data_IF_093293315468
#
_entry.id   IF_093293315468
#
_cell.length_a   1.000
_cell.length_b   1.000
_cell.length_c   1.000
_cell.angle_alpha   90.00
_cell.angle_beta   90.00
_cell.angle_gamma   90.00
#
_symmetry.space_group_name_H-M   'P 1'
#
loop_
_entity.id
_entity.type
_entity.pdbx_description
1 polymer ?
#
# COMPACT_ATOMS: atom_id res chain seq x y z
N UNK A 1 37.72 -20.45 2.81
CA UNK A 1 36.71 -21.29 3.16
C UNK A 1 34.96 -20.03 2.91
N UNK A 2 34.25 -20.60 1.88
CA UNK A 2 32.91 -19.96 2.16
C UNK A 2 32.15 -20.05 3.39
N UNK A 3 32.20 -19.52 3.88
CA UNK A 3 30.86 -19.14 4.83
C UNK A 3 29.91 -20.31 4.76
N UNK A 4 29.76 -21.58 5.68
CA UNK A 4 28.36 -22.18 5.37
C UNK A 4 27.01 -21.36 5.74
N UNK A 5 26.22 -21.49 4.49
CA UNK A 5 25.01 -20.75 4.34
C UNK A 5 24.31 -21.22 5.38
N UNK A 6 23.81 -19.98 6.47
CA UNK A 6 23.01 -20.38 7.72
C UNK A 6 21.70 -21.73 7.49
N UNK A 7 21.75 -22.99 8.15
CA UNK A 7 20.84 -23.60 7.43
C UNK A 7 19.47 -23.32 7.69
N UNK A 8 19.35 -21.67 8.15
CA UNK A 8 18.00 -20.69 8.23
C UNK A 8 17.47 -20.36 6.85
N UNK A 9 18.83 -20.10 5.80
CA UNK A 9 18.42 -19.47 4.72
C UNK A 9 17.91 -20.12 3.76
N UNK A 10 17.34 -21.34 3.65
CA UNK A 10 16.86 -22.26 3.09
C UNK A 10 15.15 -22.08 3.37
N UNK A 11 14.21 -21.67 2.39
CA UNK A 11 12.54 -21.35 2.78
C UNK A 11 12.28 -22.93 2.88
N UNK A 12 12.09 -22.50 4.44
CA UNK A 12 11.21 -23.84 5.21
C UNK A 12 9.73 -23.09 4.96
N UNK A 13 9.05 -24.41 3.83
CA UNK A 13 7.72 -23.46 3.84
C UNK A 13 6.46 -23.25 5.00
N UNK A 14 6.41 -22.33 5.07
CA UNK A 14 6.06 -21.55 6.48
C UNK A 14 5.35 -20.30 6.26
N UNK A 15 5.09 -19.62 7.08
CA UNK A 15 4.12 -18.56 7.13
C UNK A 15 4.94 -17.28 6.34
N UNK A 16 4.82 -16.95 5.12
CA UNK A 16 5.65 -15.99 4.41
C UNK A 16 4.11 -15.11 3.18
N UNK A 17 4.78 -13.48 2.91
CA UNK A 17 3.54 -12.93 1.92
C UNK A 17 4.81 -13.10 0.89
N UNK A 18 4.37 -13.38 -0.39
CA UNK A 18 4.64 -13.98 -1.12
C UNK A 18 4.56 -12.07 -2.65
N UNK A 19 5.28 -11.49 -2.66
CA UNK A 19 5.56 -10.77 -3.14
C UNK A 19 5.66 -10.19 -4.58
N UNK A 20 4.74 -9.92 -5.58
CA UNK A 20 4.93 -10.37 -7.03
C UNK A 20 5.34 -9.07 -7.91
N UNK A 21 6.29 -8.03 -8.05
CA UNK A 21 6.19 -7.31 -8.89
C UNK A 21 5.99 -7.06 -10.04
N UNK A 22 5.63 -8.17 -11.22
CA UNK A 22 5.04 -7.84 -12.69
C UNK A 22 3.67 -7.98 -12.24
N UNK A 23 2.80 -8.16 -11.12
CA UNK A 23 1.58 -7.92 -10.64
C UNK A 23 1.79 -6.23 -10.44
N UNK A 24 2.78 -5.67 -9.73
CA UNK A 24 3.11 -4.58 -9.74
C UNK A 24 2.93 -3.70 -11.25
N UNK A 25 3.91 -3.66 -11.86
CA UNK A 25 3.76 -3.39 -13.33
C UNK A 25 2.76 -3.03 -14.31
N UNK A 26 2.09 -4.22 -14.17
CA UNK A 26 0.73 -4.39 -14.71
C UNK A 26 0.03 -3.67 -14.27
N UNK A 27 -0.72 -3.15 -12.98
CA UNK A 27 -1.55 -2.62 -12.17
C UNK A 27 -0.87 -1.06 -13.20
N UNK A 28 0.31 -0.63 -12.64
CA UNK A 28 0.69 0.43 -12.72
C UNK A 28 0.48 0.63 -14.72
N UNK A 29 0.66 -0.15 -15.52
CA UNK A 29 0.33 -0.19 -16.71
C UNK A 29 -1.43 0.18 -16.72
N UNK A 30 -2.29 -0.24 -15.95
CA UNK A 30 -3.44 -0.75 -16.23
C UNK A 30 -4.07 0.89 -15.91
N UNK A 31 -2.97 1.98 -14.81
CA UNK A 31 -3.18 2.98 -14.09
C UNK A 31 -3.10 3.83 -15.35
N UNK A 32 -1.98 3.61 -15.79
CA UNK A 32 -1.49 4.55 -16.93
C UNK A 32 -2.23 4.22 -18.57
N UNK A 33 -2.58 3.70 -18.74
CA UNK A 33 -3.83 3.77 -20.31
C UNK A 33 -4.99 3.91 -19.59
N UNK A 34 -6.01 3.74 -18.22
CA UNK A 34 -7.13 4.50 -17.78
C UNK A 34 -6.60 5.89 -17.80
N UNK A 35 -5.42 6.92 -17.53
CA UNK A 35 -5.19 8.51 -17.41
C UNK A 35 -4.83 8.83 -18.46
N UNK A 36 -4.38 7.85 -19.58
CA UNK A 36 -3.85 8.38 -20.92
C UNK A 36 -2.36 9.19 -20.52
N UNK A 37 -1.85 8.35 -19.97
CA UNK A 37 -0.43 8.80 -19.54
C UNK A 37 0.45 8.65 -20.64
N UNK A 38 1.29 9.31 -21.17
CA UNK A 38 2.31 9.44 -22.26
C UNK A 38 1.88 9.94 -23.56
N UNK A 39 0.54 10.44 -23.53
CA UNK A 39 -0.71 11.21 -24.65
C UNK A 39 -0.52 12.37 -23.86
N UNK A 40 -1.73 12.99 -23.27
CA UNK A 40 -1.58 14.21 -22.59
C UNK A 40 -2.66 13.82 -21.33
N UNK A 41 -2.47 12.49 -20.83
CA UNK A 41 -2.81 12.43 -19.12
C UNK A 41 -1.19 12.65 -18.45
N UNK A 42 -1.69 12.77 -16.99
CA UNK A 42 -0.44 13.21 -15.84
C UNK A 42 0.50 12.28 -15.71
N UNK A 43 1.31 12.85 -15.07
CA UNK A 43 2.59 11.95 -14.51
C UNK A 43 2.37 11.59 -13.13
N UNK A 44 2.54 10.21 -13.10
CA UNK A 44 2.57 9.23 -11.68
C UNK A 44 3.83 9.32 -10.60
N UNK A 45 3.12 9.76 -9.56
CA UNK A 45 4.12 9.22 -8.63
C UNK A 45 3.47 7.55 -8.01
N UNK A 46 4.49 7.45 -7.62
CA UNK A 46 4.11 5.80 -7.50
C UNK A 46 4.14 5.59 -5.82
N UNK A 47 3.16 5.40 -5.17
CA UNK A 47 3.53 5.91 -3.53
C UNK A 47 3.49 4.69 -3.03
N UNK A 48 5.03 4.73 -2.05
CA UNK A 48 5.83 3.47 -1.62
C UNK A 48 5.81 3.79 -0.20
N UNK A 49 5.29 4.93 0.15
CA UNK A 49 5.02 4.79 1.86
C UNK A 49 5.09 3.55 3.15
N UNK A 50 5.22 3.78 4.31
CA UNK A 50 5.33 2.23 5.00
C UNK A 50 5.41 1.40 4.31
N UNK A 51 6.98 1.05 4.10
CA UNK A 51 7.72 0.37 3.23
C UNK A 51 6.23 -0.48 1.82
N UNK A 52 5.85 0.29 1.20
CA UNK A 52 5.60 0.00 0.03
C UNK A 52 4.27 -0.83 0.22
N UNK A 53 3.17 0.20 0.92
CA UNK A 53 2.16 -0.68 2.17
C UNK A 53 2.60 -1.97 2.29
N UNK A 54 3.42 -2.15 2.91
CA UNK A 54 3.90 -4.01 3.71
C UNK A 54 4.75 -4.92 2.47
N UNK A 55 4.88 -4.37 1.25
CA UNK A 55 4.92 -5.25 0.34
C UNK A 55 6.64 -5.38 0.48
N UNK A 56 7.13 -4.45 0.97
CA UNK A 56 9.01 -4.29 0.71
C UNK A 56 9.62 -3.50 -0.66
N UNK A 57 10.02 -2.36 -0.16
CA UNK A 57 10.42 -1.64 -1.32
C UNK A 57 11.25 -1.90 -2.18
N UNK A 58 11.92 -2.88 -1.73
CA UNK A 58 13.23 -3.46 -2.40
C UNK A 58 12.29 -4.58 -3.22
N UNK A 59 11.36 -5.34 -3.01
CA UNK A 59 10.61 -6.31 -3.54
C UNK A 59 9.70 -5.92 -4.74
N UNK A 60 9.22 -4.86 -4.76
CA UNK A 60 8.40 -3.76 -5.43
C UNK A 60 9.08 -3.02 -6.84
N UNK A 61 10.32 -2.37 -5.89
CA UNK A 61 10.65 -1.53 -7.11
C UNK A 61 10.99 -1.57 -8.64
N UNK A 62 11.25 -3.42 -9.20
CA UNK A 62 11.17 -3.64 -10.25
C UNK A 62 9.83 -3.46 -11.17
N UNK A 63 8.88 -3.80 -10.25
CA UNK A 63 7.74 -3.61 -10.97
C UNK A 63 7.52 -2.23 -11.27
N UNK A 64 8.18 -0.63 -10.45
CA UNK A 64 8.04 0.58 -10.30
C UNK A 64 8.47 0.99 -11.64
N UNK A 65 9.31 0.80 -12.65
CA UNK A 65 10.24 1.10 -13.33
C UNK A 65 9.67 2.43 -14.58
N UNK A 66 8.13 1.73 -14.86
CA UNK A 66 7.94 3.22 -15.59
C UNK A 66 6.66 4.34 -15.00
N UNK A 67 7.18 4.29 -13.60
CA UNK A 67 6.48 5.30 -12.72
C UNK A 67 7.47 6.57 -13.38
N UNK A 68 6.79 8.08 -13.25
CA UNK A 68 7.83 9.21 -13.39
C UNK A 68 8.11 9.47 -12.39
N UNK A 69 7.75 9.12 -10.93
CA UNK A 69 8.12 9.61 -9.57
C UNK A 69 7.75 8.25 -8.74
N UNK A 70 8.37 8.00 -7.33
CA UNK A 70 7.85 7.75 -6.00
C UNK A 70 7.67 8.63 -5.18
N UNK A 71 6.65 8.68 -4.34
CA UNK A 71 6.40 9.26 -3.56
C UNK A 71 6.07 8.28 -1.79
N UNK A 72 7.12 9.02 -0.82
CA UNK A 72 6.84 8.02 0.33
C UNK A 72 6.56 9.31 1.41
N UNK A 73 6.58 8.86 2.96
CA UNK A 73 6.21 9.78 4.04
C UNK A 73 7.31 10.46 4.39
N UNK A 74 8.59 10.37 4.75
CA UNK A 74 9.27 10.75 5.39
C UNK A 74 10.68 10.87 4.63
N UNK A 75 11.75 12.04 4.83
CA UNK A 75 13.15 12.34 4.38
C UNK A 75 14.24 11.41 4.23
N UNK A 76 14.28 10.03 5.44
CA UNK A 76 14.91 9.00 5.16
C UNK A 76 14.27 7.75 4.46
N UNK A 77 13.38 7.69 4.15
CA UNK A 77 12.32 6.59 3.32
C UNK A 77 12.87 7.29 1.85
N UNK A 78 13.12 8.31 1.46
CA UNK A 78 13.88 8.84 0.56
C UNK A 78 15.19 8.13 -0.17
N UNK A 79 16.08 7.96 1.30
CA UNK A 79 16.82 7.79 1.27
C UNK A 79 17.54 6.62 0.94
N UNK A 80 16.25 5.62 1.63
CA UNK A 80 16.48 4.36 1.41
C UNK A 80 15.48 3.89 -0.03
N UNK A 81 15.02 4.56 -1.06
CA UNK A 81 14.66 4.56 -2.03
C UNK A 81 16.01 4.96 -3.18
N UNK A 82 16.55 5.19 -2.87
CA UNK A 82 18.17 6.12 -3.25
C UNK A 82 18.82 4.84 -3.51
N UNK A 83 19.19 4.10 -2.36
CA UNK A 83 20.01 2.77 -1.87
C UNK A 83 19.35 1.82 -2.33
N UNK A 84 18.00 1.68 -2.79
CA UNK A 84 17.65 0.25 -3.47
C UNK A 84 17.89 0.95 -4.74
N UNK A 85 18.45 1.66 -5.20
CA UNK A 85 18.69 1.96 -6.88
C UNK A 85 17.37 2.91 -7.39
N UNK A 86 16.67 4.04 -6.61
CA UNK A 86 15.68 4.51 -7.90
C UNK A 86 16.49 5.99 -7.78
N UNK A 87 16.21 6.41 -9.14
CA UNK A 87 16.89 7.43 -9.46
C UNK A 87 15.60 8.63 -10.00
N UNK A 88 14.70 8.36 -10.08
CA UNK A 88 13.83 9.18 -10.71
C UNK A 88 13.53 10.05 -9.25
N UNK A 89 12.63 11.62 -9.39
CA UNK A 89 12.06 12.30 -8.52
C UNK A 89 11.62 11.38 -7.58
N UNK A 90 11.28 12.18 -6.67
CA UNK A 90 11.08 11.53 -5.12
C UNK A 90 10.19 12.39 -4.40
N UNK A 91 9.07 12.03 -4.11
CA UNK A 91 7.95 13.04 -3.11
C UNK A 91 8.02 12.50 -1.42
N UNK A 92 7.75 13.69 -1.08
CA UNK A 92 8.25 13.73 0.99
C UNK A 92 6.87 14.33 0.73
N UNK A 93 5.67 13.29 1.53
CA UNK A 93 4.54 13.88 2.24
C UNK A 93 4.79 14.68 3.13
N UNK A 94 5.46 14.01 4.36
CA UNK A 94 5.96 14.83 5.29
C UNK A 94 6.68 16.56 5.16
N UNK A 95 6.94 16.53 3.78
CA UNK A 95 7.93 17.76 3.70
C UNK A 95 9.37 17.50 4.70
N UNK A 96 9.52 18.63 5.44
CA UNK A 96 10.46 18.65 6.50
C UNK A 96 9.51 18.78 8.04
N UNK A 97 9.88 17.55 8.84
CA UNK A 97 9.35 17.66 10.01
C UNK A 97 9.99 17.83 11.25
N UNK A 98 10.75 18.55 10.89
CA UNK A 98 12.51 19.26 11.74
C UNK A 98 13.30 20.32 11.03
N UNK A 99 13.35 21.51 11.53
CA UNK A 99 14.02 22.56 11.00
C UNK A 99 15.87 21.99 11.00
N UNK A 100 16.16 20.85 11.24
CA UNK A 100 17.45 20.16 11.49
C UNK A 100 17.31 19.13 9.98
N UNK A 101 16.62 18.51 9.47
CA UNK A 101 16.31 17.60 8.35
C UNK A 101 16.41 18.89 7.18
N UNK A 102 16.73 20.29 7.05
CA UNK A 102 17.00 21.21 6.48
C UNK A 102 18.48 20.84 5.87
N UNK A 103 19.48 20.29 6.76
CA UNK A 103 20.70 20.23 6.21
C UNK A 103 20.70 18.48 5.74
N UNK A 104 19.76 17.75 5.88
CA UNK A 104 19.90 16.34 4.88
C UNK A 104 19.37 16.54 3.68
N UNK A 105 18.61 18.05 3.34
CA UNK A 105 18.34 18.30 1.99
C UNK A 105 19.32 17.82 0.85
N UNK A 106 20.39 16.65 0.71
CA UNK A 106 20.94 16.40 0.05
C UNK A 106 21.07 15.78 -1.41
N UNK A 107 19.75 15.18 -1.08
CA UNK A 107 19.31 14.62 -2.65
C UNK A 107 18.85 14.87 -3.42
N UNK A 108 19.47 14.84 -4.93
CA UNK A 108 18.44 15.18 -6.15
C UNK A 108 17.09 14.73 -6.21
N UNK A 109 16.59 15.56 -7.11
CA UNK A 109 15.14 15.73 -7.42
C UNK A 109 14.18 15.55 -6.41
N UNK A 110 14.05 16.36 -5.56
CA UNK A 110 13.59 15.89 -4.07
C UNK A 110 12.24 16.79 -4.68
N UNK A 111 10.92 16.95 -3.96
CA UNK A 111 9.74 17.01 -3.93
C UNK A 111 9.33 16.87 -2.83
N UNK A 112 9.14 18.16 -1.92
CA UNK A 112 8.49 18.39 -0.52
C UNK A 112 6.89 18.66 -0.51
N UNK A 113 6.34 17.84 0.31
CA UNK A 113 4.93 18.69 0.67
C UNK A 113 4.91 19.38 1.89
N UNK A 114 3.88 20.32 1.68
CA UNK A 114 3.92 21.55 2.39
C UNK A 114 2.86 21.82 3.18
N UNK A 115 2.21 21.50 4.23
CA UNK A 115 1.63 21.51 5.09
C UNK A 115 1.11 22.73 6.05
N UNK A 116 2.17 23.52 6.64
CA UNK A 116 2.30 24.74 7.10
C UNK A 116 3.47 25.83 6.91
N UNK A 117 3.25 26.99 7.43
CA UNK A 117 4.62 28.19 7.21
C UNK A 117 5.76 27.42 7.22
N UNK A 118 6.07 26.76 8.64
CA UNK A 118 7.35 26.80 9.08
C UNK A 118 8.00 26.25 8.79
N UNK A 119 7.71 24.74 7.76
CA UNK A 119 8.41 24.49 6.85
C UNK A 119 9.13 25.30 6.08
N UNK A 120 8.76 25.95 5.15
CA UNK A 120 8.99 27.07 4.06
C UNK A 120 10.46 27.50 5.12
N UNK A 121 10.34 27.95 5.93
CA UNK A 121 11.01 28.90 7.01
C UNK A 121 12.44 27.82 7.48
N UNK A 122 12.08 26.66 7.25
CA UNK A 122 13.52 25.80 7.62
C UNK A 122 14.43 25.31 6.42
N UNK A 123 13.31 25.81 4.53
CA UNK A 123 14.23 25.15 3.51
C UNK A 123 15.17 25.89 3.39
N UNK A 124 15.63 27.58 3.47
CA UNK A 124 17.00 28.44 3.78
C UNK A 124 18.37 27.15 4.27
N UNK A 125 17.76 26.53 5.10
CA UNK A 125 18.78 26.29 6.26
C UNK A 125 19.42 24.65 5.38
N UNK A 126 18.94 24.25 3.92
CA UNK A 126 19.87 23.62 3.17
C UNK A 126 21.19 23.77 2.74
N UNK A 127 22.26 22.78 2.68
CA UNK A 127 23.54 22.96 2.17
C UNK A 127 23.35 23.46 1.19
N UNK A 128 24.24 24.29 0.80
CA UNK A 128 24.69 25.79 -0.27
C UNK A 128 24.88 24.88 -1.33
N UNK A 129 25.36 23.68 -1.38
CA UNK A 129 25.91 22.77 -2.38
C UNK A 129 24.74 21.57 -2.76
N UNK A 130 23.86 21.64 -2.59
CA UNK A 130 22.10 21.06 -2.47
C UNK A 130 21.46 21.62 -3.46
N UNK A 131 20.94 20.88 -4.48
CA UNK A 131 19.98 21.51 -5.39
C UNK A 131 18.78 21.83 -4.68
N UNK A 132 18.27 22.95 -4.92
CA UNK A 132 16.91 23.14 -4.48
C UNK A 132 15.36 22.14 -5.32
N UNK A 133 15.43 22.08 -4.44
CA UNK A 133 14.05 21.31 -4.17
C UNK A 133 12.68 21.55 -5.04
N UNK A 134 11.42 21.00 -5.26
CA UNK A 134 10.42 21.27 -5.56
C UNK A 134 9.50 20.85 -4.29
N UNK A 135 8.52 22.61 -4.41
CA UNK A 135 7.66 22.17 -3.05
C UNK A 135 6.03 22.60 -3.78
N UNK A 136 5.25 21.20 -3.10
CA UNK A 136 3.78 21.49 -3.28
C UNK A 136 3.25 21.98 -1.88
N UNK A 137 2.43 22.99 -2.12
CA UNK A 137 1.74 23.35 -1.18
C UNK A 137 0.15 22.51 -1.34
N UNK A 138 0.02 22.10 0.53
CA UNK A 138 -1.24 21.31 0.43
C UNK A 138 -2.32 21.35 0.84
N UNK A 139 -3.55 21.90 0.04
CA UNK A 139 -4.58 22.38 0.78
C UNK A 139 -5.21 21.80 1.91
N UNK A 140 -5.77 22.00 2.91
CA UNK A 140 -6.01 21.88 4.43
C UNK A 140 -7.53 20.65 3.49
N UNK A 141 -8.42 21.11 2.69
CA UNK A 141 -9.63 20.87 1.82
C UNK A 141 -10.36 19.84 2.77
N UNK A 142 -11.40 19.42 2.09
CA UNK A 142 -12.14 18.17 3.64
C UNK A 142 -11.65 17.31 4.30
N UNK A 143 -10.75 16.77 3.97
CA UNK A 143 -9.68 15.91 4.87
C UNK A 143 -9.41 16.87 6.32
N UNK A 144 -9.39 17.69 5.94
CA UNK A 144 -8.50 18.87 7.66
C UNK A 144 -7.01 17.80 8.35
N UNK A 145 -6.80 16.97 7.83
CA UNK A 145 -5.64 16.34 8.01
C UNK A 145 -4.60 16.60 7.72
N UNK A 146 -4.40 18.06 8.00
CA UNK A 146 -3.20 18.83 8.14
C UNK A 146 -3.11 19.33 6.23
N UNK A 147 -2.20 20.64 6.25
CA UNK A 147 -2.36 21.67 5.30
C UNK A 147 -2.92 22.92 5.80
N UNK A 148 -2.49 24.08 4.53
CA UNK A 148 -3.13 25.10 4.44
C UNK A 148 -4.30 25.67 4.23
N UNK A 149 -4.60 26.66 5.03
CA UNK A 149 -5.98 27.02 4.83
C UNK A 149 -5.94 28.14 3.44
N UNK A 150 -7.19 28.04 2.91
CA UNK A 150 -7.28 29.92 2.15
C UNK A 150 -6.31 30.91 2.49
N UNK A 151 -6.10 31.38 3.10
CA UNK A 151 -5.11 32.56 3.66
C UNK A 151 -3.97 32.37 3.77
N UNK A 152 -3.50 31.10 4.34
CA UNK A 152 -2.67 30.56 4.92
C UNK A 152 -2.25 30.34 3.26
N UNK A 153 -2.86 29.67 2.30
CA UNK A 153 -2.09 29.21 1.09
C UNK A 153 -1.24 30.63 0.22
N UNK A 154 -2.37 31.44 -0.09
CA UNK A 154 -1.61 32.55 -0.77
C UNK A 154 -0.54 33.01 0.01
N UNK A 155 -0.40 33.19 1.31
CA UNK A 155 0.37 33.76 1.63
C UNK A 155 2.11 32.63 1.49
N UNK A 156 1.70 31.34 2.12
CA UNK A 156 2.54 30.18 2.07
C UNK A 156 3.25 30.65 0.37
N UNK A 157 2.23 30.54 -1.01
CA UNK A 157 2.72 30.65 -2.14
C UNK A 157 3.48 31.87 -2.65
N UNK A 158 3.03 33.03 -1.95
CA UNK A 158 4.47 34.33 -2.06
C UNK A 158 5.52 33.99 -1.61
N UNK A 159 5.13 33.29 -0.48
CA UNK A 159 6.69 32.92 0.06
C UNK A 159 7.45 31.83 -0.91
N UNK A 160 6.71 31.14 -1.66
CA UNK A 160 7.30 30.08 -1.80
C UNK A 160 8.16 30.57 -3.56
N UNK A 161 7.56 31.89 -3.40
CA UNK A 161 7.90 32.59 -4.93
C UNK A 161 8.88 33.48 -4.30
N UNK A 162 9.37 34.12 -3.03
CA UNK A 162 10.41 34.58 -2.50
C UNK A 162 11.44 33.47 -2.60
N UNK A 163 11.64 32.26 -1.85
CA UNK A 163 12.53 31.43 -2.10
C UNK A 163 12.74 31.07 -3.20
N UNK A 164 11.97 30.91 -4.13
CA UNK A 164 12.33 30.61 -5.97
C UNK A 164 12.89 31.88 -6.24
N UNK A 165 12.94 32.84 -6.05
CA UNK A 165 13.68 34.47 -6.38
C UNK A 165 15.10 33.92 -5.86
N UNK A 166 15.24 33.18 -4.54
CA UNK A 166 16.63 33.03 -4.10
C UNK A 166 17.25 32.07 -4.69
N UNK A 167 16.92 31.28 -5.35
CA UNK A 167 17.35 29.97 -5.81
C UNK A 167 17.28 29.11 -4.53
N UNK A 168 16.15 29.24 -3.35
CA UNK A 168 16.31 27.77 -2.11
C UNK A 168 14.98 26.83 -3.11
N UNK A 169 14.13 27.67 -3.78
CA UNK A 169 13.35 26.54 -4.42
C UNK A 169 13.49 26.39 -6.17
N UNK A 170 13.32 25.15 -6.43
CA UNK A 170 13.37 24.50 -7.95
C UNK A 170 11.89 25.16 -8.41
N UNK A 171 10.82 25.08 -7.75
CA UNK A 171 9.75 25.62 -8.52
C UNK A 171 8.49 25.03 -7.13
N UNK A 172 7.14 25.92 -7.16
CA UNK A 172 6.46 25.57 -6.79
C UNK A 172 4.40 25.44 -7.69
N UNK A 173 4.33 24.12 -6.63
CA UNK A 173 2.66 23.56 -7.10
C UNK A 173 1.73 23.25 -6.24
N UNK A 174 0.63 22.85 -7.00
CA UNK A 174 -0.66 22.58 -5.91
C UNK A 174 -1.20 21.38 -5.47
N UNK A 175 -1.24 20.91 -4.24
CA UNK A 175 -2.01 19.70 -3.87
C UNK A 175 -2.64 19.49 -2.87
N UNK A 176 -3.85 18.96 -3.50
CA UNK A 176 -5.11 18.20 -2.60
C UNK A 176 -5.25 16.92 -2.37
N UNK A 177 -5.87 16.58 -1.27
CA UNK A 177 -6.07 15.41 -1.33
C UNK A 177 -7.35 14.74 -0.63
N UNK A 178 -8.03 14.29 -1.51
CA UNK A 178 -9.65 14.06 -1.35
C UNK A 178 -9.99 13.59 0.22
N UNK A 179 -11.04 13.88 0.69
CA UNK A 179 -11.47 13.25 2.31
C UNK A 179 -12.81 11.94 1.43
N UNK A 180 -13.71 11.84 0.24
CA UNK A 180 -14.33 10.96 0.19
C UNK A 180 -14.25 10.60 -1.45
N UNK A 181 -13.19 10.38 -1.76
CA UNK A 181 -12.79 9.83 -3.18
C UNK A 181 -13.76 8.72 -3.57
N UNK A 182 -14.68 8.09 -3.16
CA UNK A 182 -15.59 6.98 -3.36
C UNK A 182 -16.70 7.67 -3.69
N UNK A 183 -17.00 9.20 -3.70
CA UNK A 183 -18.44 9.57 -4.40
C UNK A 183 -17.95 10.77 -4.92
N UNK A 184 -18.38 10.88 -6.13
CA UNK A 184 -18.57 11.57 -7.23
C UNK A 184 -18.94 12.71 -6.69
N UNK A 185 -20.15 13.34 -6.02
CA UNK A 185 -20.38 14.81 -5.60
C UNK A 185 -19.71 15.01 -4.97
N UNK A 186 -19.01 14.19 -4.15
CA UNK A 186 -18.08 14.78 -2.67
C UNK A 186 -16.94 14.85 -3.79
N UNK A 187 -16.40 14.32 -4.72
CA UNK A 187 -15.14 14.25 -5.29
C UNK A 187 -15.19 15.99 -6.23
N UNK A 188 -16.52 16.44 -6.94
CA UNK A 188 -16.72 17.38 -7.71
C UNK A 188 -16.36 18.61 -7.02
N UNK A 189 -17.09 18.41 -5.75
CA UNK A 189 -17.49 19.56 -4.67
C UNK A 189 -15.99 20.08 -4.15
N UNK A 190 -15.11 18.85 -3.79
CA UNK A 190 -14.06 19.08 -3.13
C UNK A 190 -12.98 19.30 -4.01
N UNK A 191 -13.04 19.06 -5.29
CA UNK A 191 -12.39 19.96 -6.41
C UNK A 191 -12.82 21.37 -6.93
N UNK A 192 -13.45 21.81 -7.05
CA UNK A 192 -14.21 22.80 -7.02
C UNK A 192 -13.58 24.01 -5.66
N UNK A 193 -13.68 23.44 -4.74
CA UNK A 193 -13.25 24.39 -3.25
C UNK A 193 -11.27 24.68 -3.66
N UNK A 194 -11.01 23.45 -4.21
CA UNK A 194 -9.35 23.35 -4.37
C UNK A 194 -9.07 24.31 -5.44
N UNK A 195 -9.99 24.31 -6.79
CA UNK A 195 -9.55 25.20 -7.42
C UNK A 195 -9.94 26.83 -7.60
N UNK A 196 -10.89 26.71 -6.44
CA UNK A 196 -11.32 28.50 -6.14
C UNK A 196 -10.30 29.00 -5.49
N UNK A 197 -9.55 27.93 -4.34
CA UNK A 197 -7.99 28.10 -3.13
C UNK A 197 -7.17 28.66 -4.43
N UNK A 198 -6.58 27.89 -5.36
CA UNK A 198 -5.62 28.15 -6.27
C UNK A 198 -5.50 29.05 -7.14
N UNK A 199 -6.74 29.34 -7.82
CA UNK A 199 -7.22 30.85 -8.92
C UNK A 199 -6.18 31.96 -8.55
N UNK A 200 -5.61 31.92 -9.53
CA UNK A 200 -4.46 33.13 -9.73
C UNK A 200 -3.29 32.63 -9.64
N UNK A 201 -2.72 32.07 -9.25
CA UNK A 201 -1.31 31.11 -8.39
C UNK A 201 -1.19 29.92 -9.64
N UNK A 202 -0.46 30.53 -10.34
CA UNK A 202 0.18 29.90 -11.55
C UNK A 202 0.97 28.42 -11.05
N UNK A 203 1.17 26.97 -11.26
CA UNK A 203 1.91 25.93 -10.99
C UNK A 203 1.30 24.57 -11.26
N UNK A 204 2.22 23.61 -11.56
CA UNK A 204 1.37 22.09 -11.53
C UNK A 204 0.20 21.89 -10.56
N UNK A 205 -0.64 21.09 -11.11
CA UNK A 205 -1.24 20.29 -9.91
C UNK A 205 -1.96 18.61 -9.60
N UNK A 206 -1.87 18.39 -8.49
CA UNK A 206 -2.10 16.69 -7.98
C UNK A 206 -2.53 16.73 -7.10
N UNK A 207 -4.14 16.03 -7.67
CA UNK A 207 -5.32 16.09 -6.80
C UNK A 207 -5.34 14.37 -6.32
N UNK A 208 -5.06 13.82 -7.10
CA UNK A 208 -6.19 12.50 -7.39
C UNK A 208 -5.19 11.17 -6.63
N UNK A 209 -5.64 10.73 -5.78
CA UNK A 209 -5.18 9.12 -5.32
C UNK A 209 -5.88 7.86 -5.97
N UNK A 210 -5.73 6.33 -5.19
CA UNK A 210 -6.15 5.74 -5.91
C UNK A 210 -7.41 5.55 -6.33
N UNK A 211 -8.56 6.29 -5.08
CA UNK A 211 -10.14 6.23 -5.34
C UNK A 211 -10.34 7.46 -6.46
N UNK A 212 -9.92 8.45 -6.09
CA UNK A 212 -10.23 9.53 -7.35
C UNK A 212 -9.63 9.24 -8.71
N UNK A 213 -8.85 8.63 -9.06
CA UNK A 213 -7.91 7.60 -10.35
C UNK A 213 -8.99 6.99 -10.71
N UNK A 214 -9.50 5.89 -9.71
CA UNK A 214 -10.10 5.23 -10.54
C UNK A 214 -12.06 5.38 -10.62
N UNK A 215 -12.19 6.49 -10.14
CA UNK A 215 -13.62 6.91 -9.63
C UNK A 215 -13.85 8.11 -10.77
N UNK A 216 -13.24 8.54 -11.31
CA UNK A 216 -12.92 9.58 -12.25
C UNK A 216 -12.03 10.18 -12.82
N UNK A 217 -11.93 9.24 -13.59
CA UNK A 217 -10.25 9.27 -14.47
C UNK A 217 -10.17 10.28 -15.09
N UNK A 218 -10.70 10.95 -16.07
CA UNK A 218 -11.66 11.89 -16.80
C UNK A 218 -11.19 12.98 -15.74
N UNK A 219 -11.07 13.61 -14.42
CA UNK A 219 -10.63 14.82 -14.03
C UNK A 219 -9.57 14.19 -13.36
N UNK A 220 -9.11 12.90 -13.12
CA UNK A 220 -7.41 12.82 -12.67
C UNK A 220 -6.83 13.10 -14.39
N UNK A 221 -6.80 12.34 -15.10
CA UNK A 221 -6.28 12.90 -16.35
C UNK A 221 -6.02 14.40 -16.77
N UNK A 222 -7.19 15.45 -16.41
CA UNK A 222 -6.27 16.79 -16.61
C UNK A 222 -5.27 17.31 -15.57
N UNK A 223 -5.35 17.05 -14.63
CA UNK A 223 -3.93 16.88 -13.76
C UNK A 223 -2.85 16.85 -14.46
N UNK A 224 -1.79 17.60 -13.63
CA UNK A 224 -0.07 17.11 -14.23
C UNK A 224 0.51 15.67 -13.28
N UNK A 225 -0.41 15.74 -12.33
CA UNK A 225 0.36 14.59 -11.63
C UNK A 225 -0.44 14.00 -10.54
N UNK A 226 -0.73 12.48 -10.64
CA UNK A 226 -1.83 11.47 -9.74
C UNK A 226 -0.93 10.70 -8.87
N UNK A 227 -1.13 10.30 -7.55
CA UNK A 227 -0.49 9.43 -6.60
C UNK A 227 -1.30 8.13 -6.12
N UNK A 228 -1.22 7.40 -7.07
CA UNK A 228 -1.86 5.77 -6.65
C UNK A 228 -0.69 5.37 -5.35
N UNK A 229 -1.76 4.79 -5.01
CA UNK A 229 -1.42 3.97 -3.80
C UNK A 229 -1.87 2.19 -3.64
N UNK A 230 -2.76 1.85 -3.09
CA UNK A 230 -3.50 0.64 -3.02
C UNK A 230 -3.38 0.10 -4.28
N UNK A 231 -3.93 1.21 -5.57
CA UNK A 231 -4.24 0.60 -6.66
C UNK A 231 -2.84 -0.18 -7.37
N UNK A 232 -1.09 0.53 -7.02
CA UNK A 232 -0.41 -0.37 -7.41
C UNK A 232 -0.37 -1.96 -6.92
N UNK A 233 -0.69 -1.76 -5.95
CA UNK A 233 -0.74 -3.40 -4.90
C UNK A 233 -1.41 -4.03 -4.95
N UNK A 234 -2.58 -3.87 -6.36
CA UNK A 234 -3.81 -4.88 -6.55
C UNK A 234 -4.89 -4.57 -5.99
N UNK A 235 -5.01 -3.66 -5.17
CA UNK A 235 -6.19 -3.25 -4.18
C UNK A 235 -7.27 -2.37 -4.61
N UNK A 236 -8.52 -2.86 -4.72
CA UNK A 236 -9.76 -2.04 -4.86
C UNK A 236 -9.67 -0.66 -3.46
N UNK A 237 -9.37 0.47 -4.28
CA UNK A 237 -9.70 1.96 -3.07
C UNK A 237 -11.56 2.06 -3.40
N UNK A 238 -12.59 1.22 -3.75
CA UNK A 238 -13.28 1.53 -4.06
C UNK A 238 -14.45 0.69 -3.42
N UNK A 239 -15.05 0.95 -1.94
CA UNK A 239 -16.16 0.05 -1.02
C UNK A 239 -17.03 -0.58 -2.09
N UNK A 240 -16.86 -2.14 -1.66
CA UNK A 240 -17.98 -3.38 -2.74
C UNK A 240 -17.10 -3.87 -3.33
N UNK A 241 -16.25 -3.02 -4.13
CA UNK A 241 -14.98 -3.76 -5.26
C UNK A 241 -13.79 -4.04 -4.80
N UNK A 242 -13.34 -4.98 -5.75
CA UNK A 242 -12.55 -5.77 -5.64
C UNK A 242 -10.79 -5.78 -6.95
N UNK A 243 -10.37 -5.94 -6.72
CA UNK A 243 -9.07 -5.77 -7.52
C UNK A 243 -9.14 -5.89 -8.83
N UNK A 244 -9.61 -7.09 -9.15
CA UNK A 244 -10.18 -7.79 -10.42
C UNK A 244 -11.06 -6.90 -11.09
N UNK A 245 -11.78 -6.18 -10.58
CA UNK A 245 -13.08 -5.32 -11.15
C UNK A 245 -12.69 -4.43 -11.63
N UNK A 246 -11.69 -3.89 -11.13
CA UNK A 246 -10.45 -2.67 -11.52
C UNK A 246 -9.67 -3.26 -12.88
N UNK A 247 -9.50 -4.55 -13.37
CA UNK A 247 -8.45 -4.80 -14.05
C UNK A 247 -6.99 -5.34 -13.20
N UNK A 248 -7.11 -5.05 -11.74
CA UNK A 248 -5.81 -5.51 -11.07
C UNK A 248 -5.59 -6.59 -10.28
N UNK A 249 -4.41 -6.82 -10.15
CA UNK A 249 -3.72 -8.12 -9.92
C UNK A 249 -3.32 -8.31 -8.68
N UNK A 250 -3.76 -8.60 -7.41
CA UNK A 250 -3.13 -8.63 -6.62
C UNK A 250 -1.34 -8.84 -6.77
N UNK A 251 -0.75 -7.97 -5.49
CA UNK A 251 0.89 -7.96 -5.76
C UNK A 251 1.43 -8.56 -4.27
N UNK A 252 0.72 -8.93 -3.40
CA UNK A 252 0.92 -10.01 -2.11
C UNK A 252 -0.04 -11.35 -2.10
N UNK A 253 0.21 -12.09 -2.08
CA UNK A 253 -0.31 -13.37 -1.68
C UNK A 253 0.14 -13.90 0.02
N UNK A 254 -0.67 -13.57 0.84
CA UNK A 254 0.01 -14.35 2.36
C UNK A 254 -0.36 -15.50 2.59
N UNK A 255 1.25 -16.43 2.39
CA UNK A 255 0.35 -17.94 2.32
C UNK A 255 1.26 -18.83 3.49
N UNK A 256 0.92 -19.68 3.98
CA UNK A 256 1.03 -20.90 5.05
C UNK A 256 0.64 -22.12 4.96
N UNK A 257 1.10 -23.07 5.45
CA UNK A 257 0.85 -24.75 5.42
C UNK A 257 -0.09 -25.07 6.57
N UNK A 258 -0.73 -26.51 6.70
CA UNK A 258 -1.42 -26.80 7.76
C UNK A 258 -0.08 -27.09 8.67
N UNK A 259 -0.09 -27.13 9.75
CA UNK A 259 0.37 -27.73 10.39
C UNK A 259 0.11 -28.77 11.39
N UNK A 260 -0.83 -29.23 11.55
CA UNK A 260 -1.63 -30.56 11.71
C UNK A 260 -3.31 -30.59 11.28
N UNK A 261 -3.71 -31.66 11.51
CA UNK A 261 -5.16 -32.07 11.30
C UNK A 261 -5.63 -33.03 12.52
N UNK A 262 -6.78 -32.65 12.50
CA UNK A 262 -7.34 -33.25 14.47
C UNK A 262 -9.09 -33.09 13.50
N UNK A 263 -9.28 -34.73 14.17
CA UNK A 263 -11.12 -35.27 14.30
C UNK A 263 -12.04 -34.18 15.55
N UNK A 264 -12.32 -33.56 15.63
CA UNK A 264 -13.25 -32.81 16.31
C UNK A 264 -14.87 -33.97 16.34
N UNK A 265 -15.10 -33.98 17.50
CA UNK A 265 -16.19 -35.03 17.78
C UNK A 265 -17.37 -34.04 17.92
N UNK A 266 -18.83 -34.23 17.60
CA UNK A 266 -20.14 -33.59 17.52
C UNK A 266 -20.06 -33.19 19.50
N UNK A 267 -20.25 -31.74 19.93
CA UNK A 267 -20.34 -31.27 20.76
C UNK A 267 -18.99 -30.71 21.24
N UNK A 268 -17.64 -30.93 20.87
CA UNK A 268 -16.76 -30.57 20.52
C UNK A 268 -16.33 -29.26 20.61
N UNK A 269 -15.67 -27.89 21.37
CA UNK A 269 -15.07 -26.66 21.22
C UNK A 269 -13.63 -26.45 20.47
N UNK A 270 -13.77 -25.20 20.27
CA UNK A 270 -12.37 -24.94 19.16
C UNK A 270 -12.05 -23.38 20.10
N UNK A 271 -10.74 -23.45 20.18
CA UNK A 271 -10.33 -22.17 20.73
C UNK A 271 -10.78 -21.56 22.28
N UNK A 272 -10.03 -20.33 21.75
CA UNK A 272 -10.33 -19.58 23.50
C UNK A 272 -11.82 -19.25 23.58
N UNK A 273 -12.05 -18.98 25.21
CA UNK A 273 -13.75 -19.19 25.05
C UNK A 273 -14.46 -19.97 24.66
N UNK A 274 -14.24 -21.20 24.04
CA UNK A 274 -15.20 -22.42 23.10
C UNK A 274 -15.96 -21.23 21.54
N UNK A 275 -15.34 -20.57 21.40
CA UNK A 275 -15.93 -20.01 20.59
C UNK A 275 -16.89 -20.35 19.63
N UNK A 276 -16.38 -21.88 19.35
CA UNK A 276 -17.47 -22.52 17.78
C UNK A 276 -17.31 -24.27 18.89
N UNK A 277 -18.20 -24.82 18.61
CA UNK A 277 -18.82 -25.69 19.31
C UNK A 277 -19.11 -26.74 17.86
N UNK A 278 -18.31 -27.52 17.74
CA UNK A 278 -19.21 -28.80 16.61
C UNK A 278 -20.62 -28.89 16.88
N UNK A 279 -21.03 -29.00 15.67
CA UNK A 279 -22.71 -29.64 15.44
C UNK A 279 -22.43 -30.82 14.80
N UNK A 280 -21.58 -31.55 14.64
CA UNK A 280 -21.61 -33.36 14.07
C UNK A 280 -20.04 -33.06 13.85
N UNK A 281 -19.68 -34.32 14.01
CA UNK A 281 -18.00 -34.67 13.43
C UNK A 281 -17.27 -34.39 12.47
N UNK A 282 -16.21 -33.27 12.80
CA UNK A 282 -15.90 -32.90 11.40
C UNK A 282 -13.81 -32.98 11.68
N UNK A 283 -13.37 -32.58 10.35
CA UNK A 283 -11.98 -32.45 10.91
C UNK A 283 -11.53 -31.20 10.48
N UNK A 284 -10.36 -30.78 11.32
CA UNK A 284 -9.98 -29.23 11.66
C UNK A 284 -8.75 -29.37 11.09
N UNK A 285 -8.34 -28.35 10.07
CA UNK A 285 -7.05 -28.46 10.07
C UNK A 285 -6.18 -27.06 11.30
N UNK A 286 -4.78 -27.11 11.85
CA UNK A 286 -4.06 -25.78 12.11
C UNK A 286 -3.24 -25.14 11.40
N UNK A 287 -3.43 -24.15 11.02
CA UNK A 287 -2.41 -22.91 10.20
C UNK A 287 -1.60 -22.38 10.93
N UNK A 288 -0.24 -22.43 10.96
CA UNK A 288 0.49 -21.34 11.54
C UNK A 288 0.25 -20.10 10.91
N UNK A 289 -0.71 -19.71 11.89
CA UNK A 289 -0.85 -18.03 11.32
C UNK A 289 -1.69 -17.26 12.72
N UNK A 290 -1.34 -16.22 13.42
CA UNK A 290 -2.33 -15.34 13.77
C UNK A 290 -2.06 -13.93 14.03
N UNK A 291 -2.95 -13.62 15.54
CA UNK A 291 -2.57 -11.68 15.46
C UNK A 291 -1.43 -11.91 15.78
N UNK A 292 -0.33 -12.50 16.17
CA UNK A 292 1.38 -12.02 16.41
C UNK A 292 2.04 -12.01 14.91
N UNK A 293 1.14 -12.33 14.18
CA UNK A 293 1.57 -12.08 12.59
C UNK A 293 1.22 -10.87 11.79
N UNK A 294 0.42 -10.62 12.58
CA UNK A 294 -0.53 -9.49 12.24
C UNK A 294 -2.00 -9.95 11.02
N UNK A 295 -2.27 -10.97 11.45
CA UNK A 295 -3.57 -11.06 10.71
C UNK A 295 -4.49 -10.67 12.12
N UNK A 296 -6.11 -10.54 11.44
CA UNK A 296 -6.52 -10.02 12.11
C UNK A 296 -7.62 -10.36 13.28
N UNK A 297 -7.39 -10.21 14.33
CA UNK A 297 -8.49 -10.56 15.40
C UNK A 297 -9.56 -9.72 15.86
N UNK A 298 -10.75 -10.77 14.92
CA UNK A 298 -12.04 -10.28 15.39
C UNK A 298 -12.69 -12.07 15.82
N UNK A 299 -13.03 -11.90 17.16
CA UNK A 299 -13.81 -12.82 17.75
C UNK A 299 -14.87 -13.21 17.27
N UNK A 300 -15.87 -12.48 16.53
CA UNK A 300 -17.37 -12.65 16.23
C UNK A 300 -17.21 -13.03 14.22
N UNK A 301 -15.45 -12.67 13.77
CA UNK A 301 -15.59 -13.05 12.18
C UNK A 301 -15.31 -14.57 12.04
N UNK A 302 -15.78 -15.29 10.88
CA UNK A 302 -15.49 -16.52 10.39
C UNK A 302 -14.52 -15.92 9.08
N UNK A 303 -13.18 -15.79 9.19
CA UNK A 303 -12.53 -15.46 7.69
C UNK A 303 -12.69 -16.72 6.72
N UNK A 304 -12.95 -16.16 5.66
CA UNK A 304 -12.74 -17.10 4.47
C UNK A 304 -11.19 -17.21 4.34
N UNK A 305 -10.71 -18.94 3.79
CA UNK A 305 -9.62 -19.12 3.76
C UNK A 305 -9.32 -20.26 2.67
N UNK A 306 -8.18 -20.23 2.06
CA UNK A 306 -7.69 -21.37 1.11
C UNK A 306 -7.09 -22.26 0.99
N UNK A 307 -7.65 -23.88 1.66
CA UNK A 307 -6.76 -24.78 1.51
C UNK A 307 -6.72 -25.72 0.37
N UNK A 308 -5.30 -25.99 0.41
CA UNK A 308 -5.56 -26.96 -1.04
C UNK A 308 -6.35 -26.56 -2.60
N UNK A 309 -6.02 -25.01 -2.40
CA UNK A 309 -7.02 -24.73 -3.91
C UNK A 309 -8.49 -24.25 -3.47
N UNK A 310 -9.10 -24.79 -2.14
CA UNK A 310 -10.73 -25.04 -2.02
C UNK A 310 -10.95 -23.94 -0.65
N UNK A 311 -11.61 -23.07 -1.04
CA UNK A 311 -12.61 -21.99 -0.29
C UNK A 311 -13.02 -22.65 0.88
N UNK A 312 -12.96 -22.44 2.29
CA UNK A 312 -13.02 -22.73 2.88
C UNK A 312 -13.22 -21.57 4.20
N UNK A 313 -13.32 -21.61 5.46
CA UNK A 313 -13.41 -20.61 6.44
C UNK A 313 -12.85 -21.14 8.45
N UNK A 314 -12.13 -20.03 8.62
CA UNK A 314 -11.94 -20.34 9.91
C UNK A 314 -12.95 -20.78 11.09
N UNK A 315 -12.46 -21.34 12.31
CA UNK A 315 -13.11 -21.74 13.05
C UNK A 315 -12.94 -21.56 14.59
N UNK A 316 -13.74 -20.87 15.63
CA UNK A 316 -13.08 -20.44 16.65
C UNK A 316 -12.19 -19.39 16.71
N UNK A 317 -11.82 -18.77 17.67
CA UNK A 317 -10.87 -17.76 17.78
C UNK A 317 -9.17 -17.68 17.23
N UNK A 318 -9.07 -16.57 16.52
CA UNK A 318 -7.70 -16.87 15.85
C UNK A 318 -6.49 -16.72 17.20
N UNK A 319 -5.86 -17.51 17.69
CA UNK A 319 -4.59 -17.08 18.53
C UNK A 319 -3.51 -16.08 18.28
N UNK A 320 -2.40 -16.18 19.08
CA UNK A 320 -1.07 -15.18 18.50
C UNK A 320 -0.84 -16.37 17.89
N UNK A 321 -0.56 -17.56 17.17
CA UNK A 321 0.26 -17.72 16.23
C UNK A 321 -0.67 -19.19 15.75
N UNK A 322 -1.73 -19.10 15.92
CA UNK A 322 -1.89 -20.42 15.22
C UNK A 322 -3.62 -20.11 15.04
N UNK A 323 -4.55 -20.43 13.86
CA UNK A 323 -6.01 -20.55 13.41
C UNK A 323 -6.52 -21.85 12.98
N UNK A 324 -7.34 -21.96 13.73
CA UNK A 324 -8.15 -23.61 13.35
C UNK A 324 -9.34 -23.21 12.65
N UNK A 325 -8.99 -24.04 11.11
CA UNK A 325 -9.59 -23.95 9.92
C UNK A 325 -10.59 -25.27 9.58
N UNK A 326 -11.82 -25.17 8.56
CA UNK A 326 -12.87 -26.43 8.70
C UNK A 326 -12.60 -27.06 7.62
N UNK A 327 -11.79 -28.27 7.60
CA UNK A 327 -11.46 -29.42 6.51
C UNK A 327 -12.33 -30.47 6.26
N UNK A 328 -13.87 -30.03 6.69
CA UNK A 328 -15.02 -30.74 5.66
C UNK A 328 -15.37 -31.07 4.29
N UNK A 329 -15.28 -29.54 3.73
CA UNK A 329 -15.04 -29.42 2.02
C UNK A 329 -13.13 -29.96 1.44
N UNK A 330 -12.61 -30.10 2.29
CA UNK A 330 -11.29 -30.80 1.33
C UNK A 330 -10.77 -32.16 2.66
N UNK A 331 -11.26 -33.42 2.18
CA UNK A 331 -11.74 -34.46 3.05
C UNK A 331 -8.92 -35.36 3.02
N UNK A 332 -9.55 -34.73 1.99
CA UNK A 332 -8.34 -34.97 1.33
C UNK A 332 -6.85 -34.39 2.20
N UNK A 333 -6.67 -33.11 2.70
CA UNK A 333 -5.99 -32.15 3.30
C UNK A 333 -4.98 -32.77 4.69
N UNK A 334 -3.92 -32.78 4.24
CA UNK A 334 -2.85 -32.80 5.33
C UNK A 334 -1.82 -32.29 5.89
N UNK A 335 -1.73 -32.60 6.79
CA UNK A 335 -0.33 -31.48 7.31
C UNK A 335 0.87 -31.52 6.24
N UNK A 336 0.94 -30.27 5.39
CA UNK A 336 1.81 -29.83 4.44
C UNK A 336 0.96 -29.24 3.15
N UNK A 337 -0.70 -29.37 3.76
CA UNK A 337 -1.36 -28.94 2.66
C UNK A 337 -0.82 -27.44 2.37
N UNK A 338 -1.09 -26.67 1.10
CA UNK A 338 -0.95 -25.41 1.26
C UNK A 338 -1.71 -24.38 1.39
N UNK A 339 -1.72 -23.42 2.09
CA UNK A 339 -3.07 -22.49 2.65
C UNK A 339 -2.66 -21.25 2.34
N UNK A 340 -3.61 -20.60 1.46
CA UNK A 340 -3.65 -18.97 1.14
C UNK A 340 -4.63 -17.93 2.40
N UNK A 341 -3.90 -17.09 2.58
CA UNK A 341 -4.65 -16.06 3.74
C UNK A 341 -5.43 -15.19 3.37
N UNK A 342 -5.19 -15.29 2.12
CA UNK A 342 -5.13 -13.99 0.87
C UNK A 342 -4.02 -13.78 -0.26
N UNK A 343 -4.77 -12.91 -1.45
CA UNK A 343 -4.45 -12.32 -2.28
C UNK A 343 -4.56 -13.36 -3.50
N UNK A 344 -4.84 -14.77 -3.60
CA UNK A 344 -5.40 -15.39 -4.77
C UNK A 344 -6.48 -14.62 -5.28
N UNK A 345 -6.87 -14.79 -6.41
CA UNK A 345 -7.90 -14.26 -7.36
C UNK A 345 -9.03 -14.80 -7.00
N UNK A 346 -9.29 -15.82 -5.64
CA UNK A 346 -10.74 -16.49 -5.50
C UNK A 346 -10.81 -15.97 -3.65
N UNK A 347 -9.57 -15.04 -3.11
CA UNK A 347 -9.49 -14.84 -1.94
C UNK A 347 -8.56 -13.27 -2.11
N UNK A 348 -9.12 -12.43 -2.92
CA UNK A 348 -8.90 -10.93 -2.47
C UNK A 348 -9.16 -10.49 -1.04
N UNK A 349 -8.15 -9.85 -0.63
CA UNK A 349 -7.24 -8.79 0.63
C UNK A 349 -8.84 -8.23 1.17
N UNK A 350 -9.28 -8.02 0.09
CA UNK A 350 -10.32 -6.71 0.67
C UNK A 350 -11.91 -7.72 1.43
N UNK A 351 -11.67 -9.21 0.83
CA UNK A 351 -12.53 -9.89 1.50
C UNK A 351 -12.39 -10.36 2.99
N UNK A 352 -11.09 -10.31 3.41
CA UNK A 352 -10.92 -10.06 4.49
C UNK A 352 -10.49 -9.12 5.71
N UNK A 353 -10.64 -8.13 4.52
CA UNK A 353 -10.96 -6.74 5.70
C UNK A 353 -11.91 -6.67 5.95
N UNK A 354 -13.32 -6.78 5.01
CA UNK A 354 -14.78 -6.93 4.84
C UNK A 354 -15.12 -7.90 6.22
N UNK A 355 -14.66 -8.98 5.74
CA UNK A 355 -14.93 -9.51 7.50
C UNK A 355 -14.10 -9.14 8.93
N UNK A 356 -13.41 -9.11 8.93
CA UNK A 356 -12.55 -8.15 10.19
C UNK A 356 -13.44 -6.71 10.59
N UNK A 357 -13.91 -6.12 9.61
CA UNK A 357 -14.38 -4.55 9.84
C UNK A 357 -13.09 -3.55 9.45
N UNK A 358 -12.66 -3.99 8.66
CA UNK A 358 -11.69 -3.04 8.71
C UNK A 358 -11.00 -3.03 6.84
N UNK A 359 -9.76 -2.08 6.48
CA UNK A 359 -9.79 -1.79 4.92
C UNK A 359 -8.43 -2.69 4.96
N UNK A 360 -8.14 -3.10 3.75
CA UNK A 360 -7.42 -4.18 3.16
C UNK A 360 -5.88 -3.35 3.37
N UNK A 361 -6.08 -2.00 3.42
CA UNK A 361 -4.59 -1.07 3.70
C UNK A 361 -3.67 -1.54 5.03
N UNK A 362 -4.97 -2.17 5.80
CA UNK A 362 -4.43 -2.05 7.27
C UNK A 362 -3.66 -3.34 7.56
N UNK A 363 -4.68 -4.63 6.53
CA UNK A 363 -3.80 -5.81 6.86
C UNK A 363 -2.93 -5.57 6.14
N UNK A 364 -2.35 -4.98 4.77
CA UNK A 364 -1.52 -5.58 4.28
C UNK A 364 0.14 -4.71 5.04
N UNK A 365 -0.14 -3.32 5.71
CA UNK A 365 0.59 -2.85 6.43
C UNK A 365 0.85 -3.15 7.63
N UNK A 366 -0.15 -4.38 7.91
CA UNK A 366 0.05 -4.46 9.50
C UNK A 366 0.70 -6.18 9.69
N UNK A 367 1.54 -6.25 8.83
CA UNK A 367 2.31 -8.03 8.82
C UNK A 367 3.44 -7.42 10.02
N UNK A 368 3.57 -8.30 10.85
CA UNK A 368 4.91 -7.91 11.71
C UNK A 368 6.10 -8.48 11.10
N UNK A 369 7.08 -8.26 11.48
CA UNK A 369 8.38 -8.84 11.45
C UNK A 369 8.57 -10.37 11.19
N UNK A 370 7.56 -11.23 11.58
CA UNK A 370 7.64 -12.45 11.93
C UNK A 370 7.09 -13.28 10.47
N UNK A 371 6.42 -12.35 9.80
CA UNK A 371 6.15 -12.81 8.28
C UNK A 371 7.40 -12.44 7.16
N UNK A 372 8.04 -13.31 6.75
CA UNK A 372 9.33 -12.96 6.03
C UNK A 372 8.54 -12.40 4.33
N UNK A 373 8.64 -11.24 4.22
CA UNK A 373 8.23 -11.15 2.49
C UNK A 373 9.71 -11.65 1.42
N UNK A 374 8.62 -12.76 0.63
CA UNK A 374 9.44 -13.01 -0.56
C UNK A 374 9.25 -12.60 -2.23
N UNK A 375 10.17 -12.60 -2.78
CA UNK A 375 9.59 -12.31 -4.18
C UNK A 375 8.55 -13.86 -4.93
N UNK A 376 8.05 -13.47 -5.05
CA UNK A 376 7.70 -14.34 -6.48
C UNK A 376 8.41 -15.27 -7.45
N UNK A 377 9.07 -16.47 -7.51
CA UNK A 377 9.63 -17.30 -8.31
C UNK A 377 8.58 -17.32 -9.53
N UNK A 378 8.79 -16.34 -10.67
CA UNK A 378 7.85 -16.54 -12.01
C UNK A 378 9.04 -18.08 -12.71
N UNK A 379 9.64 -18.27 -12.17
CA UNK A 379 10.65 -19.33 -12.70
C UNK A 379 10.32 -20.57 -12.56
N UNK A 380 9.79 -20.90 -11.07
CA UNK A 380 9.39 -21.95 -10.58
C UNK A 380 7.47 -22.24 -11.37
N UNK A 381 6.74 -20.95 -11.19
CA UNK A 381 5.36 -21.12 -12.12
C UNK A 381 5.36 -21.91 -13.33
N UNK A 382 6.52 -21.82 -13.82
CA UNK A 382 6.67 -22.20 -15.52
C UNK A 382 7.23 -23.45 -15.81
N UNK A 383 7.48 -24.29 -14.66
CA UNK A 383 8.00 -25.36 -14.67
C UNK A 383 6.79 -26.62 -14.18
N UNK A 384 5.66 -25.94 -14.12
CA UNK A 384 4.49 -27.41 -13.81
C UNK A 384 4.91 -27.63 -12.34
N UNK A 385 4.31 -29.00 -11.83
CA UNK A 385 4.46 -29.67 -11.27
C UNK A 385 5.54 -30.81 -12.09
N UNK A 386 6.22 -31.58 -11.20
CA UNK A 386 7.52 -32.21 -11.94
C UNK A 386 6.54 -33.65 -12.55
N UNK A 387 6.13 -34.03 -13.50
CA UNK A 387 5.25 -35.19 -14.05
C UNK A 387 5.89 -36.25 -13.20
#
# INVERSE_FOLDING_TARGET
MPLASDPFDAPIPGLHACIDPIAVAHNLEVLRQRLGVGVDGPRIWATVKADAYGHGLHNVLPGLRAADGIAVRHLHEAHQCRRVGWRGPIMVYAGLTHEREAALLTLQQLHLVITDMTQLEWLPGKPLYACAPWVWLRYIGATRLGGLDAGEYRRAYARCRELQQHGALRGVGHLNHYANAASVGDLEREHADFEACIRGLPGPVSTCNSAASCVMPTMAARTDWVRPGLALYGVSPIPGRVGRDLGLRPAMTLRSTLCATQNLPAGASVGYGCAFVADQPMALGLVRCGYGDGYPHNPRASFPVQVDGVLTRTVGRISMDLMAVDLRPIPAAARGAPVVLWGSPQLPVEHIAHAAGTIAAELLTGLTARVPLMRADHAALLRGPLA
#
